data_IF_004169217798
#
_entry.id   IF_004169217798
#
_cell.length_a   1.000
_cell.length_b   1.000
_cell.length_c   1.000
_cell.angle_alpha   90.00
_cell.angle_beta   90.00
_cell.angle_gamma   90.00
#
_symmetry.space_group_name_H-M   'P 1'
#
loop_
_entity.id
_entity.type
_entity.pdbx_description
1 polymer ?
#
# COMPACT_ATOMS: atom_id res chain seq x y z
N UNK A 1 -9.16 -6.88 -16.68
CA UNK A 1 -8.21 -5.49 -16.69
C UNK A 1 -8.92 -4.40 -15.73
N UNK A 2 -7.92 -4.63 -14.65
CA UNK A 2 -7.57 -4.20 -13.61
C UNK A 2 -6.68 -4.78 -12.79
N UNK A 3 -5.75 -4.82 -12.89
CA UNK A 3 -4.52 -5.05 -12.06
C UNK A 3 -3.15 -3.67 -12.46
N UNK A 4 -3.59 -2.89 -11.55
CA UNK A 4 -3.44 -1.27 -11.65
C UNK A 4 -3.50 -0.38 -10.46
N UNK A 5 -2.51 -0.73 -9.55
CA UNK A 5 -1.72 -0.40 -8.36
C UNK A 5 -3.07 0.26 -7.50
N UNK A 6 -3.94 -0.57 -6.82
CA UNK A 6 -5.26 0.48 -6.04
C UNK A 6 -4.82 1.47 -4.97
N UNK A 7 -5.68 2.74 -5.35
CA UNK A 7 -5.01 3.65 -4.36
C UNK A 7 -5.38 3.21 -3.06
N UNK A 8 -4.79 4.42 -2.31
CA UNK A 8 -4.91 3.76 -0.47
C UNK A 8 -6.42 4.27 -0.46
N UNK A 9 -6.75 2.73 0.46
CA UNK A 9 -7.73 2.76 0.71
C UNK A 9 -8.66 3.52 2.02
N UNK A 10 -7.99 4.68 2.29
CA UNK A 10 -8.00 5.72 3.37
C UNK A 10 -8.09 7.11 2.89
N UNK A 11 -7.27 7.48 1.69
CA UNK A 11 -7.50 8.81 1.45
C UNK A 11 -7.34 8.60 0.18
N UNK A 12 -7.39 7.92 -0.82
CA UNK A 12 -7.75 7.14 -1.74
C UNK A 12 -6.23 7.76 -2.97
N UNK A 13 -5.26 8.43 -1.85
CA UNK A 13 -4.17 9.25 -2.70
C UNK A 13 -3.01 7.81 -3.43
N UNK A 14 -2.93 8.36 -4.18
CA UNK A 14 -1.27 7.50 -5.17
C UNK A 14 -0.60 6.92 -3.98
N UNK A 15 -0.54 5.78 -3.49
CA UNK A 15 0.86 5.05 -2.77
C UNK A 15 1.73 4.44 -3.20
N UNK A 16 2.94 4.47 -2.82
CA UNK A 16 4.27 4.02 -3.80
C UNK A 16 4.58 2.63 -3.16
N UNK A 17 4.75 1.54 -4.22
CA UNK A 17 4.53 0.46 -4.03
C UNK A 17 6.51 0.22 -3.43
N UNK A 18 6.81 -0.15 -2.47
CA UNK A 18 8.26 0.04 -2.09
C UNK A 18 8.33 -1.75 -1.65
N UNK A 19 9.20 -2.72 -2.77
CA UNK A 19 9.32 -4.09 -2.60
C UNK A 19 8.08 -4.66 -2.42
N UNK A 20 7.76 -5.61 -1.40
CA UNK A 20 6.49 -5.93 -1.35
C UNK A 20 5.33 -5.00 -0.83
N UNK A 21 5.49 -4.04 0.05
CA UNK A 21 4.86 -3.30 0.57
C UNK A 21 4.19 -1.89 -0.17
N UNK A 22 2.91 -2.01 0.18
CA UNK A 22 2.14 -0.39 -0.37
C UNK A 22 2.14 0.52 0.83
N UNK A 23 2.68 1.94 0.18
CA UNK A 23 2.77 2.90 1.49
C UNK A 23 2.19 4.36 0.87
N UNK A 24 1.37 4.37 1.77
CA UNK A 24 0.74 6.01 1.81
C UNK A 24 1.54 6.90 2.02
N UNK A 25 1.77 8.20 1.66
CA UNK A 25 2.54 9.00 2.16
C UNK A 25 2.21 9.63 3.60
N UNK A 26 0.39 9.54 3.69
CA UNK A 26 -0.21 10.20 4.72
C UNK A 26 0.01 9.10 5.78
N UNK A 27 -0.53 8.30 5.80
CA UNK A 27 -0.99 6.99 6.16
C UNK A 27 0.28 5.60 6.86
N UNK A 28 1.45 6.17 5.78
CA UNK A 28 2.27 4.88 6.54
C UNK A 28 1.94 3.61 5.63
N UNK A 29 2.36 2.63 6.35
CA UNK A 29 2.36 1.31 5.27
C UNK A 29 0.70 0.84 5.38
N UNK A 30 0.17 0.40 4.35
CA UNK A 30 -1.29 0.42 4.13
C UNK A 30 -1.09 -1.21 3.80
N UNK A 31 -0.04 -2.01 3.26
CA UNK A 31 -0.13 -3.49 2.91
C UNK A 31 1.24 -3.35 2.93
N UNK A 32 1.92 -4.66 3.55
CA UNK A 32 2.76 -5.07 3.87
C UNK A 32 3.21 -6.83 4.10
N UNK A 33 3.62 -7.49 2.68
CA UNK A 33 4.45 -8.81 3.05
C UNK A 33 4.97 -9.25 3.73
N UNK A 34 5.90 -8.78 4.93
CA UNK A 34 6.89 -8.65 5.56
C UNK A 34 6.39 -8.25 7.24
N UNK A 35 5.37 -8.56 6.86
CA UNK A 35 4.42 -8.13 8.31
C UNK A 35 4.05 -9.79 9.03
N UNK A 36 5.28 -10.20 9.54
CA UNK A 36 4.95 -12.11 9.52
C UNK A 36 4.53 -12.30 10.84
N UNK A 37 3.65 -11.28 11.90
CA UNK A 37 3.35 -10.79 13.34
C UNK A 37 1.62 -11.53 13.32
N UNK A 38 1.49 -12.40 14.04
CA UNK A 38 0.90 -13.43 14.86
C UNK A 38 0.35 -12.60 15.83
#
# INVERSE_FOLDING_TARGET
MNDGGRPCPICERPMTHRHCKYVCPEHGVVYDCSDTFY
#
